data_IF_380546526749
#
_entry.id   IF_380546526749
#
_cell.length_a   1.000
_cell.length_b   1.000
_cell.length_c   1.000
_cell.angle_alpha   90.00
_cell.angle_beta   90.00
_cell.angle_gamma   90.00
#
_symmetry.space_group_name_H-M   'P 1'
#
loop_
_entity.id
_entity.type
_entity.pdbx_description
1 polymer ?
#
# COMPACT_ATOMS: atom_id res chain seq x y z
N UNK A 1 -6.59 19.11 -64.82
CA UNK A 1 -6.88 18.51 -63.65
C UNK A 1 -6.07 18.83 -62.77
N UNK A 2 -6.49 19.00 -61.19
CA UNK A 2 -6.12 18.72 -60.09
C UNK A 2 -5.56 17.80 -59.17
N UNK A 3 -4.10 18.23 -58.72
CA UNK A 3 -3.30 17.10 -58.24
C UNK A 3 -3.74 17.03 -56.86
N UNK A 4 -4.25 15.59 -56.39
CA UNK A 4 -4.33 15.53 -54.73
C UNK A 4 -3.03 15.18 -54.48
N UNK A 5 -3.00 16.04 -53.24
CA UNK A 5 -1.89 15.75 -51.89
C UNK A 5 -1.93 14.74 -51.33
N UNK A 6 -1.14 13.66 -50.61
CA UNK A 6 -1.20 12.93 -49.67
C UNK A 6 -1.37 13.10 -48.61
N UNK A 7 -1.98 12.52 -47.64
CA UNK A 7 -2.44 12.82 -46.00
C UNK A 7 -1.38 12.62 -45.32
N UNK A 8 -0.92 13.37 -44.41
CA UNK A 8 0.18 13.79 -43.40
C UNK A 8 -0.03 12.73 -42.77
N UNK A 9 0.39 11.60 -42.39
CA UNK A 9 0.31 10.77 -41.21
C UNK A 9 0.83 11.50 -40.14
N UNK A 10 -0.31 11.63 -38.92
CA UNK A 10 -0.11 12.26 -37.65
C UNK A 10 0.77 11.06 -36.76
N UNK A 11 1.53 11.92 -35.86
CA UNK A 11 2.33 11.44 -35.14
C UNK A 11 2.00 10.57 -34.53
N UNK A 12 2.48 9.06 -34.09
CA UNK A 12 2.04 8.31 -33.23
C UNK A 12 1.58 8.89 -31.68
N UNK A 13 0.74 9.06 -30.71
CA UNK A 13 0.44 9.56 -29.60
C UNK A 13 1.87 9.20 -28.47
N UNK A 14 2.50 9.60 -27.75
CA UNK A 14 3.10 9.03 -26.70
C UNK A 14 2.26 7.86 -25.84
N UNK A 15 3.29 6.88 -25.63
CA UNK A 15 2.45 5.96 -24.20
C UNK A 15 2.08 6.01 -23.52
N UNK A 16 1.27 6.14 -22.67
CA UNK A 16 0.96 6.33 -21.16
C UNK A 16 2.44 6.07 -20.16
N UNK A 17 2.77 6.75 -19.96
CA UNK A 17 4.11 6.31 -18.80
C UNK A 17 3.73 6.05 -17.97
N UNK A 18 4.44 4.32 -17.47
CA UNK A 18 3.62 3.69 -16.23
C UNK A 18 4.27 4.50 -14.78
N UNK A 19 2.62 5.56 -14.77
CA UNK A 19 2.96 5.97 -13.11
C UNK A 19 3.35 5.24 -12.31
N UNK A 20 4.82 5.70 -12.35
CA UNK A 20 5.24 5.65 -10.79
C UNK A 20 4.26 5.12 -9.37
N UNK A 21 4.12 4.70 -8.63
CA UNK A 21 2.92 4.86 -7.82
C UNK A 21 2.62 5.79 -7.47
N UNK A 22 1.52 6.35 -6.95
CA UNK A 22 1.46 7.66 -6.68
C UNK A 22 2.03 8.03 -4.89
N UNK A 23 2.63 9.04 -4.57
CA UNK A 23 3.50 9.04 -3.10
C UNK A 23 2.05 9.16 -2.19
N UNK A 24 1.88 7.78 -1.43
CA UNK A 24 0.77 7.74 -0.46
C UNK A 24 1.26 7.98 0.63
N UNK A 25 0.25 9.37 1.35
CA UNK A 25 1.08 10.12 2.61
C UNK A 25 1.01 8.86 3.61
N UNK A 26 1.66 9.40 4.14
CA UNK A 26 2.49 8.41 5.48
C UNK A 26 1.34 7.90 6.21
N UNK A 27 0.32 8.63 7.09
CA UNK A 27 -1.24 8.58 7.28
C UNK A 27 -2.12 7.70 6.51
N UNK A 28 -1.94 7.33 5.24
CA UNK A 28 -2.94 6.43 4.57
C UNK A 28 -1.70 5.27 4.28
N UNK A 29 -0.76 5.46 4.57
CA UNK A 29 0.40 3.76 4.85
C UNK A 29 0.07 3.43 5.86
N UNK A 30 0.22 4.16 6.80
CA UNK A 30 -0.13 3.72 8.68
C UNK A 30 -1.97 2.93 8.58
N UNK A 31 -2.74 3.97 7.67
CA UNK A 31 -3.78 3.40 7.79
C UNK A 31 -4.25 2.06 7.33
N UNK A 32 -3.01 1.70 5.88
CA UNK A 32 -3.08 0.30 5.35
C UNK A 32 -2.57 -0.88 6.29
N UNK A 33 -1.70 -0.17 7.03
CA UNK A 33 -0.62 -1.57 7.79
C UNK A 33 -1.68 -1.67 8.78
N UNK A 34 -2.61 -0.85 9.44
CA UNK A 34 -3.11 -1.06 10.49
C UNK A 34 -4.49 -2.24 10.29
N UNK A 35 -4.99 -1.85 8.83
CA UNK A 35 -5.89 -2.72 8.42
C UNK A 35 -5.24 -3.68 8.02
N UNK A 36 -4.73 -4.25 7.48
CA UNK A 36 -3.90 -5.70 7.92
C UNK A 36 -3.75 -6.58 8.43
N UNK A 37 -3.38 -5.43 9.51
CA UNK A 37 -3.40 -6.03 11.40
C UNK A 37 -4.55 -6.95 11.35
N UNK A 38 -5.90 -5.42 11.45
CA UNK A 38 -7.04 -5.92 11.58
C UNK A 38 -7.70 -7.28 10.71
N UNK A 39 -7.42 -7.07 9.92
CA UNK A 39 -7.84 -8.29 9.26
C UNK A 39 -7.40 -9.54 9.47
N UNK A 40 -6.05 -9.87 9.14
CA UNK A 40 -4.73 -10.99 10.26
C UNK A 40 -5.69 -11.65 11.32
N UNK A 41 -6.41 -10.22 12.20
CA UNK A 41 -6.62 -10.76 13.61
C UNK A 41 -8.01 -11.66 13.40
N UNK A 42 -9.03 -10.98 12.59
CA UNK A 42 -10.16 -11.64 12.41
C UNK A 42 -9.87 -13.33 11.94
N UNK A 43 -8.75 -12.80 10.97
CA UNK A 43 -8.35 -14.17 10.25
C UNK A 43 -8.15 -15.45 11.13
N UNK A 44 -7.55 -14.68 12.29
CA UNK A 44 -6.69 -15.77 13.22
C UNK A 44 -7.86 -15.93 13.95
N UNK A 45 -9.14 -15.52 14.48
CA UNK A 45 -10.47 -15.93 15.61
C UNK A 45 -11.00 -17.24 15.00
N UNK A 46 -11.09 -17.12 13.82
CA UNK A 46 -11.92 -18.84 13.28
C UNK A 46 -10.75 -19.89 13.20
N UNK A 47 -9.50 -19.79 14.19
CA UNK A 47 -8.40 -20.53 14.00
C UNK A 47 -8.41 -21.24 15.23
N UNK A 48 -8.21 -22.85 15.78
CA UNK A 48 -8.19 -23.36 16.86
C UNK A 48 -6.39 -22.45 17.94
N UNK A 49 -6.78 -22.27 19.12
CA UNK A 49 -6.14 -21.63 19.87
C UNK A 49 -4.85 -21.27 19.82
N UNK A 50 -4.36 -22.44 19.40
CA UNK A 50 -2.60 -23.11 19.33
C UNK A 50 -2.22 -22.37 18.31
N UNK A 51 -3.04 -22.21 16.89
CA UNK A 51 -2.79 -21.72 15.59
C UNK A 51 -2.89 -20.01 15.86
N UNK A 52 -4.25 -19.59 16.44
CA UNK A 52 -4.57 -18.49 16.49
C UNK A 52 -3.17 -17.60 17.31
N UNK A 53 -2.58 -18.16 18.58
CA UNK A 53 -1.70 -17.61 18.79
C UNK A 53 -0.33 -17.49 18.27
N UNK A 54 -0.48 -18.50 17.63
CA UNK A 54 1.02 -18.14 16.49
C UNK A 54 0.61 -17.03 15.50
N UNK A 55 -0.40 -17.00 14.87
CA UNK A 55 -0.69 -16.09 13.88
C UNK A 55 -1.12 -14.55 14.53
N UNK A 56 -1.61 -14.45 15.25
CA UNK A 56 -1.41 -13.14 16.37
C UNK A 56 -0.07 -12.61 16.22
N UNK A 57 1.07 -13.29 17.07
CA UNK A 57 2.63 -13.14 16.99
C UNK A 57 2.60 -13.14 15.77
N UNK A 58 2.48 -13.45 14.67
CA UNK A 58 3.13 -13.04 13.49
C UNK A 58 2.73 -12.06 13.14
N UNK A 59 1.51 -11.67 13.03
CA UNK A 59 0.87 -10.32 12.71
C UNK A 59 1.23 -9.22 13.46
N UNK A 60 1.55 -9.40 14.99
CA UNK A 60 2.19 -8.28 15.54
C UNK A 60 3.60 -7.86 14.72
N UNK A 61 4.60 -8.90 14.71
CA UNK A 61 5.64 -8.67 14.18
C UNK A 61 5.60 -8.31 12.76
N UNK A 62 5.06 -8.48 11.73
CA UNK A 62 4.61 -7.72 11.23
C UNK A 62 4.36 -5.96 11.07
N UNK A 63 3.01 -5.90 11.75
CA UNK A 63 2.89 -4.48 12.20
C UNK A 63 4.12 -3.69 12.21
N UNK A 64 4.76 -4.41 13.55
CA UNK A 64 6.06 -3.86 13.75
C UNK A 64 7.09 -3.51 12.86
N UNK A 65 7.32 -4.39 12.38
CA UNK A 65 8.48 -4.36 11.22
C UNK A 65 8.00 -3.39 9.93
N UNK A 66 6.88 -2.90 9.63
CA UNK A 66 6.01 -2.36 8.95
C UNK A 66 5.84 -0.95 9.44
N UNK A 67 5.44 -0.67 10.34
CA UNK A 67 5.97 0.72 11.22
C UNK A 67 7.02 1.24 11.55
N UNK A 68 7.88 0.50 11.39
CA UNK A 68 9.81 0.77 11.75
C UNK A 68 10.04 0.99 10.35
N UNK A 69 9.56 0.73 9.39
CA UNK A 69 10.46 0.58 7.75
C UNK A 69 9.33 1.83 7.65
N UNK A 70 8.73 2.65 8.11
CA UNK A 70 7.83 3.68 8.12
C UNK A 70 8.69 4.54 8.67
N UNK A 71 9.54 4.75 9.76
CA UNK A 71 9.97 5.33 10.52
C UNK A 71 9.82 5.95 11.84
N UNK A 72 8.42 5.04 12.01
CA UNK A 72 7.46 5.42 13.01
C UNK A 72 7.94 4.23 14.36
N UNK A 73 8.45 4.99 15.24
CA UNK A 73 8.93 4.42 16.61
C UNK A 73 7.96 4.52 17.42
N UNK A 74 7.63 3.46 17.79
CA UNK A 74 6.28 2.93 19.01
C UNK A 74 6.99 3.76 20.38
N UNK A 75 6.35 5.16 20.38
CA UNK A 75 7.31 5.77 21.42
C UNK A 75 6.62 7.52 21.48
N UNK A 76 6.36 8.15 20.49
CA UNK A 76 6.06 9.18 20.20
C UNK A 76 4.74 9.82 19.41
N UNK A 77 3.40 9.03 19.99
CA UNK A 77 2.29 9.30 19.46
C UNK A 77 1.04 9.11 21.10
N UNK A 78 1.67 9.50 22.39
CA UNK A 78 0.88 9.29 23.60
C UNK A 78 1.29 10.44 24.78
N UNK A 79 1.88 11.30 24.13
CA UNK A 79 2.39 12.40 24.95
C UNK A 79 2.01 13.95 24.38
N UNK A 80 0.78 14.18 24.13
CA UNK A 80 0.27 15.52 23.79
C UNK A 80 -1.50 15.62 24.20
N UNK A 81 -1.29 15.73 25.38
CA UNK A 81 -2.57 16.11 26.32
C UNK A 81 -1.79 17.08 27.40
#
# INVERSE_FOLDING_TARGET
>A
MPEKKPPRKAPAKPKPAEKAPAKVGMATQLAAIQDRYRRAMIAASDQPYREQGEQIRAALATLLAEKAALGVEDGEEAASE
#
